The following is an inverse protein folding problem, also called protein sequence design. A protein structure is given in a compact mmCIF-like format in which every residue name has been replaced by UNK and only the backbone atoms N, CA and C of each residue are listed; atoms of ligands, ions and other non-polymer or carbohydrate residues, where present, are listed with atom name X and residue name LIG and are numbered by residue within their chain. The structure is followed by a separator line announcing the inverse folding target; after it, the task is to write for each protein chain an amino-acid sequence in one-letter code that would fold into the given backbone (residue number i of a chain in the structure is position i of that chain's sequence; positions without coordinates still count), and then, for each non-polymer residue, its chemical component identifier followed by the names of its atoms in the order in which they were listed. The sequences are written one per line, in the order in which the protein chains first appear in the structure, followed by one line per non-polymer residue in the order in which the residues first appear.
data_IF_194592791861
#
_entry.id   IF_194592791861
#
_cell.length_a   1.000
_cell.length_b   1.000
_cell.length_c   1.000
_cell.angle_alpha   90.00
_cell.angle_beta   90.00
_cell.angle_gamma   90.00
#
_symmetry.space_group_name_H-M   'P 1'
#
loop_
_entity.id
_entity.type
_entity.pdbx_description
1 polymer ?
#
# COMPACT_ATOMS: atom_id res chain seq x y z
N UNK A 1 12.48 -15.03 28.82
CA UNK A 1 11.50 -13.87 28.13
C UNK A 1 11.62 -13.09 27.26
N UNK A 2 11.72 -13.43 26.07
CA UNK A 2 11.89 -12.85 24.79
C UNK A 2 10.98 -11.60 24.88
N UNK A 3 11.77 -10.26 24.93
CA UNK A 3 10.96 -9.23 24.64
C UNK A 3 10.38 -8.62 23.81
N UNK A 4 8.72 -8.50 23.92
CA UNK A 4 7.85 -8.29 22.44
C UNK A 4 8.90 -7.13 22.11
N UNK A 5 9.92 -6.44 22.42
CA UNK A 5 10.38 -5.22 21.55
C UNK A 5 11.41 -5.40 20.37
N UNK A 6 11.53 -6.63 20.41
CA UNK A 6 12.88 -7.32 19.77
C UNK A 6 12.31 -7.80 18.42
N UNK A 7 10.75 -8.64 18.23
CA UNK A 7 10.50 -8.71 16.80
C UNK A 7 9.91 -7.08 15.68
N UNK A 8 10.32 -6.48 16.41
CA UNK A 8 9.41 -5.00 15.65
C UNK A 8 10.96 -4.22 15.39
N UNK A 9 11.73 -4.90 15.30
CA UNK A 9 13.16 -4.29 14.71
C UNK A 9 13.45 -5.16 13.41
N UNK A 10 12.82 -5.72 13.22
CA UNK A 10 13.20 -7.07 12.02
C UNK A 10 12.24 -6.48 10.70
N UNK A 11 11.02 -5.82 10.87
CA UNK A 11 10.74 -5.21 10.28
C UNK A 11 11.05 -4.08 8.92
N UNK A 12 10.52 -4.18 7.84
CA UNK A 12 10.54 -3.13 6.87
C UNK A 12 10.09 -1.62 7.71
N UNK A 13 10.88 -0.65 7.03
CA UNK A 13 10.19 0.75 7.55
C UNK A 13 9.04 1.39 6.87
N UNK A 14 9.08 0.70 5.81
CA UNK A 14 7.49 0.88 4.61
C UNK A 14 6.61 -0.16 5.44
N UNK A 15 6.48 -1.00 5.84
CA UNK A 15 5.78 -2.04 6.93
C UNK A 15 5.17 -1.38 8.44
N UNK A 16 6.15 -0.63 9.02
CA UNK A 16 5.94 -0.31 10.37
C UNK A 16 5.03 0.91 10.05
N UNK A 17 5.46 2.08 9.06
CA UNK A 17 4.44 3.47 8.60
C UNK A 17 3.45 2.75 8.12
N UNK A 18 3.07 1.79 8.04
CA UNK A 18 1.78 1.90 6.96
C UNK A 18 0.51 2.64 8.01
N UNK A 19 0.49 3.40 7.34
CA UNK A 19 -1.09 4.52 8.11
C UNK A 19 -2.04 3.42 8.07
N UNK A 20 -2.77 3.48 9.54
CA UNK A 20 -3.94 2.73 10.02
C UNK A 20 -5.53 3.21 9.65
N UNK A 21 -5.43 4.77 9.13
CA UNK A 21 -6.33 5.19 8.69
C UNK A 21 -6.56 6.63 7.91
N UNK A 22 -7.17 6.91 7.30
CA UNK A 22 -7.33 8.04 5.91
C UNK A 22 -6.88 9.50 6.46
N UNK A 23 -6.86 9.75 7.81
CA UNK A 23 -5.70 11.02 8.09
C UNK A 23 -4.42 10.85 8.04
N UNK A 24 -3.91 9.68 8.14
CA UNK A 24 -2.53 9.41 8.00
C UNK A 24 -2.29 9.06 6.68
N UNK A 25 -3.28 9.11 5.87
CA UNK A 25 -3.17 8.38 4.23
C UNK A 25 -2.36 9.60 3.81
N UNK A 26 -1.33 9.56 3.20
CA UNK A 26 -0.26 10.90 2.46
C UNK A 26 -0.94 10.52 1.21
N UNK A 27 -0.85 11.90 0.14
CA UNK A 27 -1.63 11.82 -1.24
C UNK A 27 -2.95 11.56 -1.50
N UNK A 28 -3.13 11.27 -2.63
CA UNK A 28 -4.56 10.50 -3.43
C UNK A 28 -5.46 11.71 -2.73
N UNK A 29 -5.91 13.11 -2.54
CA UNK A 29 -6.65 13.90 -2.16
C UNK A 29 -7.85 14.29 -2.77
N UNK A 30 -7.44 13.90 -4.30
CA UNK A 30 -8.77 13.72 -4.91
C UNK A 30 -9.52 12.21 -5.06
N UNK A 31 -8.98 11.53 -4.33
CA UNK A 31 -10.01 10.41 -4.01
C UNK A 31 -10.48 10.38 -2.45
N UNK A 32 -9.36 10.83 -1.65
CA UNK A 32 -9.91 9.98 -0.12
C UNK A 32 -9.74 11.55 0.79
N UNK A 33 -9.65 13.57 -0.35
CA UNK A 33 -9.72 14.22 0.59
C UNK A 33 -11.21 14.28 0.97
N UNK A 34 -10.74 15.48 2.22
CA UNK A 34 -12.26 15.87 2.68
C UNK A 34 -13.92 15.88 1.51
N UNK A 35 -15.10 15.40 1.94
CA UNK A 35 -16.10 15.20 0.97
C UNK A 35 -15.44 14.85 -0.67
N UNK A 36 -14.41 13.91 -0.71
CA UNK A 36 -14.46 12.90 -1.76
C UNK A 36 -15.08 12.11 -2.01
N UNK A 37 -15.54 11.33 -3.21
CA UNK A 37 -16.34 10.18 -2.91
C UNK A 37 -16.03 8.82 -2.65
N UNK A 38 -14.47 8.36 -2.52
CA UNK A 38 -14.03 7.45 -2.07
C UNK A 38 -14.47 7.63 -0.53
N UNK A 39 -13.87 8.26 -0.33
CA UNK A 39 -13.74 8.98 1.70
C UNK A 39 -14.96 8.60 2.04
N UNK A 40 -16.02 9.41 1.26
CA UNK A 40 -17.89 9.16 1.68
C UNK A 40 -17.97 8.07 1.81
N UNK A 41 -18.33 6.88 0.72
CA UNK A 41 -18.22 5.98 0.68
C UNK A 41 -17.66 4.72 1.46
N UNK A 42 -16.29 5.05 2.32
CA UNK A 42 -15.84 4.22 3.41
C UNK A 42 -15.98 5.21 4.82
N UNK A 43 -16.60 6.29 4.91
CA UNK A 43 -17.29 6.78 5.99
C UNK A 43 -18.53 6.47 6.36
N UNK A 44 -19.64 6.16 5.01
CA UNK A 44 -21.06 5.91 5.12
C UNK A 44 -20.84 4.43 5.26
N UNK A 45 -20.02 3.36 4.74
CA UNK A 45 -20.12 2.06 4.78
C UNK A 45 -20.61 1.51 3.98
N UNK A 46 -20.88 2.12 2.40
CA UNK A 46 -21.89 1.88 1.45
C UNK A 46 -20.62 1.51 0.54
N UNK A 47 -19.52 1.16 0.52
CA UNK A 47 -18.35 0.56 -0.11
C UNK A 47 -18.82 -0.96 -0.91
N UNK A 48 -18.32 -0.77 -2.22
CA UNK A 48 -19.21 -2.34 -3.04
C UNK A 48 -17.72 -2.35 -3.84
N UNK A 49 -17.65 -3.29 -4.55
CA UNK A 49 -16.73 -4.01 -5.22
C UNK A 49 -15.72 -2.84 -6.28
N UNK A 50 -14.15 -2.44 -6.39
CA UNK A 50 -13.55 -1.36 -6.76
C UNK A 50 -12.50 -1.99 -7.39
N UNK A 51 -11.59 -1.31 -8.27
CA UNK A 51 -10.14 -1.46 -8.99
C UNK A 51 -9.41 -0.50 -8.63
N UNK A 52 -8.45 -0.80 -8.43
CA UNK A 52 -7.14 0.35 -7.86
C UNK A 52 -6.36 0.13 -9.19
N UNK A 53 -6.37 1.66 -9.79
CA UNK A 53 -5.35 1.62 -10.92
C UNK A 53 -4.15 2.64 -10.39
N UNK A 54 -2.99 2.06 -10.58
CA UNK A 54 -1.77 3.45 -10.55
C UNK A 54 -0.85 2.48 -9.78
N UNK A 55 0.81 3.57 -10.14
CA UNK A 55 1.69 2.78 -10.30
C UNK A 55 1.83 2.02 -8.88
N UNK A 56 3.22 1.49 -8.82
CA UNK A 56 3.74 0.92 -7.51
C UNK A 56 3.85 2.15 -6.66
N UNK A 57 3.95 1.30 -5.34
CA UNK A 57 4.34 2.07 -3.82
C UNK A 57 3.21 3.36 -3.65
N UNK A 58 2.31 3.74 -4.56
CA UNK A 58 1.33 5.28 -4.00
C UNK A 58 -0.08 4.54 -3.25
N UNK A 59 0.34 3.47 -2.40
CA UNK A 59 -0.83 2.95 -1.57
C UNK A 59 -1.86 2.04 -1.58
N UNK A 60 -1.99 1.50 -2.94
CA UNK A 60 -3.14 0.55 -3.12
C UNK A 60 -3.54 -0.41 -1.84
N UNK A 61 -2.47 -1.43 -1.49
CA UNK A 61 -2.80 -2.32 -0.51
C UNK A 61 -3.39 -1.55 1.06
N UNK A 62 -2.84 -0.43 1.02
CA UNK A 62 -2.85 0.40 2.37
C UNK A 62 -4.02 0.60 2.38
N UNK A 63 -4.91 1.39 1.49
CA UNK A 63 -6.13 1.93 1.42
C UNK A 63 -7.22 1.02 1.57
N UNK A 64 -6.81 -0.18 0.91
CA UNK A 64 -7.96 -1.84 1.15
C UNK A 64 -8.08 -1.68 2.83
N UNK A 65 -6.89 -2.06 3.20
CA UNK A 65 -6.78 -1.97 4.34
C UNK A 65 -7.44 -1.12 5.68
N UNK A 66 -7.26 0.03 4.89
CA UNK A 66 -7.42 1.13 5.77
C UNK A 66 -9.33 1.04 5.76
N UNK A 67 -9.83 0.58 4.27
CA UNK A 67 -10.93 0.19 4.12
C UNK A 67 -11.92 -0.55 5.06
N UNK A 68 -11.37 -1.79 5.16
CA UNK A 68 -11.56 -2.87 6.09
C UNK A 68 -11.31 -2.88 7.54
N UNK A 69 -10.42 -1.46 7.69
CA UNK A 69 -10.67 -1.90 9.11
C UNK A 69 -11.83 -0.75 9.42
N UNK A 70 -11.75 0.16 8.85
CA UNK A 70 -13.04 1.24 8.72
C UNK A 70 -14.58 0.61 8.96
N UNK A 71 -14.64 -0.04 8.20
CA UNK A 71 -15.54 -0.89 7.52
C UNK A 71 -16.30 -2.18 8.91
N UNK A 72 -14.95 -2.61 9.65
CA UNK A 72 -15.00 -3.54 10.63
C UNK A 72 -15.66 -5.06 9.44
N UNK A 73 -14.87 -5.08 8.34
CA UNK A 73 -14.79 -6.01 7.37
C UNK A 73 -13.69 -7.09 7.77
N UNK A 74 -14.19 -8.27 7.55
CA UNK A 74 -12.86 -9.69 7.57
C UNK A 74 -11.73 -9.21 6.26
N UNK A 75 -10.55 -9.01 6.86
CA UNK A 75 -9.73 -8.65 5.56
C UNK A 75 -8.95 -9.66 4.66
N UNK A 76 -8.72 -10.36 3.43
CA UNK A 76 -8.03 -11.52 2.96
C UNK A 76 -7.34 -10.66 2.11
N UNK A 77 -5.82 -11.39 2.38
CA UNK A 77 -5.13 -10.80 1.29
C UNK A 77 -4.51 -11.59 0.76
N UNK A 78 -4.96 -11.77 -0.76
CA UNK A 78 -4.72 -12.56 -1.75
C UNK A 78 -3.58 -11.78 -3.35
N UNK A 79 -2.54 -13.13 -3.47
CA UNK A 79 -1.44 -12.65 -4.43
C UNK A 79 -2.22 -13.43 -5.44
N UNK A 80 -2.10 -12.38 -6.62
CA UNK A 80 -2.15 -13.51 -8.21
C UNK A 80 -1.27 -14.16 -8.25
N UNK A 81 -0.14 -13.45 -8.01
CA UNK A 81 1.39 -13.99 -8.20
C UNK A 81 1.34 -15.32 -7.71
N UNK A 82 1.20 -15.67 -6.23
CA UNK A 82 1.52 -17.12 -5.84
C UNK A 82 -0.12 -18.05 -5.49
N UNK A 83 -1.12 -17.42 -5.94
CA UNK A 83 -2.16 -18.43 -5.85
C UNK A 83 -2.97 -18.85 -6.98
N UNK A 84 -3.57 -20.12 -7.04
CA UNK A 84 -4.37 -20.60 -7.98
C UNK A 84 -6.04 -20.42 -7.63
N UNK A 85 -6.65 -21.50 -8.53
CA UNK A 85 -8.34 -22.02 -8.55
C UNK A 85 -8.41 -22.15 -7.36
N UNK A 86 -7.94 -23.17 -6.69
CA UNK A 86 -7.96 -24.26 -5.11
C UNK A 86 -8.14 -22.96 -4.41
N UNK A 87 -6.98 -21.84 -4.05
CA UNK A 87 -7.15 -21.22 -3.29
C UNK A 87 -8.29 -20.42 -3.13
N UNK A 88 -8.48 -19.77 -4.35
CA UNK A 88 -9.74 -19.18 -4.69
C UNK A 88 -11.16 -19.39 -4.31
N UNK A 89 -11.45 -20.95 -4.51
CA UNK A 89 -12.45 -21.66 -4.21
C UNK A 89 -12.05 -21.95 -2.68
N UNK A 90 -11.35 -21.56 -1.62
CA UNK A 90 -11.19 -22.33 -0.42
C UNK A 90 -11.36 -20.35 0.36
N UNK A 91 -11.18 -19.52 -0.18
CA UNK A 91 -11.17 -18.35 0.18
C UNK A 91 -12.57 -17.70 -0.05
N UNK A 92 -13.48 -18.06 -0.78
CA UNK A 92 -14.46 -17.90 -1.07
C UNK A 92 -15.75 -18.87 -0.84
N UNK A 93 -14.83 -20.08 -0.02
CA UNK A 93 -16.35 -20.77 1.25
C UNK A 93 -16.05 -19.93 2.53
N UNK A 94 -14.89 -20.01 2.66
CA UNK A 94 -14.71 -18.42 4.23
C UNK A 94 -15.58 -17.42 4.19
N UNK A 95 -15.62 -16.70 2.78
CA UNK A 95 -16.07 -15.80 2.95
C UNK A 95 -17.85 -15.66 2.61
N UNK A 96 -18.26 -17.23 2.16
CA UNK A 96 -19.80 -17.32 2.24
C UNK A 96 -20.01 -17.53 3.97
N UNK A 97 -19.01 -18.67 4.66
CA UNK A 97 -19.39 -18.53 5.98
C UNK A 97 -19.48 -17.30 6.99
N UNK A 98 -18.44 -15.91 6.59
CA UNK A 98 -18.69 -14.89 7.16
C UNK A 98 -19.83 -14.39 6.85
N UNK A 99 -21.03 -14.62 5.64
CA UNK A 99 -21.56 -13.80 5.44
C UNK A 99 -22.89 -14.71 6.42
N UNK A 100 -22.68 -16.21 6.40
CA UNK A 100 -23.85 -16.46 7.77
C UNK A 100 -23.85 -16.12 8.76
N UNK A 101 -23.01 -15.62 9.20
CA UNK A 101 -22.51 -14.67 10.17
C UNK A 101 -23.03 -13.55 10.69
N UNK A 102 -23.21 -12.36 9.21
CA UNK A 102 -23.42 -11.33 9.25
C UNK A 102 -21.92 -10.28 9.03
N UNK A 103 -20.95 -10.91 8.71
CA UNK A 103 -19.48 -10.55 8.42
C UNK A 103 -19.21 -10.32 7.06
N UNK A 104 -19.01 -8.74 7.07
CA UNK A 104 -18.53 -8.34 5.73
C UNK A 104 -17.46 -8.80 5.47
N UNK A 105 -17.08 -9.32 3.84
CA UNK A 105 -14.92 -9.88 4.00
C UNK A 105 -15.57 -8.98 2.22
N UNK A 106 -13.95 -8.27 2.72
CA UNK A 106 -12.99 -7.61 1.67
C UNK A 106 -12.37 -8.75 1.17
N UNK A 107 -12.50 -9.19 -0.19
CA UNK A 107 -10.76 -9.91 -0.58
C UNK A 107 -10.36 -8.71 -1.41
N UNK A 108 -8.86 -8.43 -0.92
CA UNK A 108 -8.04 -8.02 -1.78
C UNK A 108 -6.94 -8.60 -2.41
N UNK A 109 -7.47 -8.42 -3.93
CA UNK A 109 -6.16 -9.20 -4.36
C UNK A 109 -4.96 -8.15 -5.17
N UNK A 110 -3.72 -8.55 -5.07
CA UNK A 110 -2.93 -7.42 -5.60
C UNK A 110 -2.40 -8.24 -7.02
N UNK A 111 -2.07 -7.16 -7.71
CA UNK A 111 -1.86 -7.71 -8.96
C UNK A 111 -2.74 -8.38 -10.02
N UNK A 112 -4.13 -7.94 -9.50
CA UNK A 112 -5.18 -8.82 -10.13
C UNK A 112 -5.31 -9.01 -11.92
N UNK A 113 -4.03 -8.61 -12.71
CA UNK A 113 -4.21 -8.94 -13.85
C UNK A 113 -3.64 -9.93 -14.64
N UNK A 114 -2.33 -10.62 -12.87
CA UNK A 114 -1.91 -11.85 -13.60
C UNK A 114 -3.01 -12.68 -13.60
N UNK A 115 -4.16 -12.61 -12.88
CA UNK A 115 -5.22 -13.76 -13.18
C UNK A 115 -5.60 -13.93 -14.34
N UNK A 116 -5.45 -15.63 -15.36
CA UNK A 116 -6.11 -15.19 -16.86
C UNK A 116 -7.82 -15.14 -16.24
N UNK A 117 -8.46 -14.69 -17.81
CA UNK A 117 -9.97 -14.84 -17.84
C UNK A 117 -10.80 -15.46 -16.57
N UNK A 118 -10.47 -16.61 -16.55
CA UNK A 118 -11.39 -18.02 -15.92
C UNK A 118 -11.04 -17.78 -14.71
N UNK A 119 -10.27 -17.41 -13.71
CA UNK A 119 -9.74 -17.29 -12.67
C UNK A 119 -10.07 -16.17 -12.19
N UNK A 120 -10.60 -15.14 -13.58
CA UNK A 120 -10.87 -13.63 -12.44
C UNK A 120 -12.53 -13.91 -12.67
N UNK A 121 -13.37 -14.57 -13.83
CA UNK A 121 -14.76 -15.10 -13.65
C UNK A 121 -15.13 -16.42 -12.50
N UNK A 122 -14.00 -16.91 -11.51
CA UNK A 122 -14.06 -17.41 -10.58
C UNK A 122 -14.74 -16.69 -9.37
N UNK A 123 -14.43 -15.24 -9.61
CA UNK A 123 -15.27 -14.08 -8.54
C UNK A 123 -16.14 -13.97 -8.85
N UNK A 124 -17.02 -13.94 -9.92
CA UNK A 124 -18.35 -13.05 -10.48
C UNK A 124 -19.93 -13.86 -9.49
N UNK A 125 -19.47 -14.76 -9.34
CA UNK A 125 -21.02 -15.39 -8.50
C UNK A 125 -20.84 -14.68 -6.85
N UNK A 126 -19.57 -14.68 -6.27
CA UNK A 126 -19.80 -14.31 -4.67
C UNK A 126 -19.84 -12.34 -5.04
N UNK A 127 -19.25 -11.92 -6.26
CA UNK A 127 -19.68 -10.04 -6.36
C UNK A 127 -20.76 -9.72 -6.61
N UNK A 128 -21.46 -10.79 -7.23
CA UNK A 128 -22.90 -10.66 -7.59
C UNK A 128 -23.94 -11.35 -6.29
N UNK A 129 -23.30 -11.84 -5.64
CA UNK A 129 -24.35 -12.41 -4.60
C UNK A 129 -23.51 -11.06 -3.25
N UNK A 130 -22.60 -10.51 -3.15
CA UNK A 130 -22.40 -9.39 -2.54
C UNK A 130 -21.53 -10.40 -1.07
N UNK A 131 -21.33 -11.65 -1.30
CA UNK A 131 -20.40 -12.79 -0.39
C UNK A 131 -19.24 -11.66 -0.25
N UNK A 132 -18.55 -11.09 -1.45
CA UNK A 132 -17.61 -10.71 -1.05
C UNK A 132 -17.78 -8.96 -1.55
N UNK A 133 -16.28 -8.17 -0.86
CA UNK A 133 -16.23 -7.39 -1.81
C UNK A 133 -15.09 -7.01 -2.31
N UNK A 134 -14.88 -7.04 -3.66
CA UNK A 134 -13.81 -7.23 -4.01
C UNK A 134 -13.37 -6.51 -4.40
N UNK A 135 -11.48 -6.00 -3.79
CA UNK A 135 -10.53 -4.46 -3.88
C UNK A 135 -9.46 -5.34 -4.86
N UNK A 136 -9.88 -5.26 -6.10
CA UNK A 136 -8.14 -5.62 -6.93
C UNK A 136 -7.47 -4.75 -7.47
N UNK A 137 -6.18 -4.49 -7.13
CA UNK A 137 -4.85 -4.00 -7.23
C UNK A 137 -4.23 -4.11 -9.11
N UNK A 138 -4.04 -2.80 -9.25
CA UNK A 138 -3.50 -3.58 -10.51
C UNK A 138 -2.20 -2.45 -11.34
N UNK A 139 -1.06 -2.44 -11.70
CA UNK A 139 -0.65 -0.91 -12.16
C UNK A 139 -0.84 -1.26 -13.81
N UNK A 140 -1.40 -2.00 -14.52
CA UNK A 140 -1.82 -2.25 -15.74
C UNK A 140 -3.47 -1.81 -16.21
N UNK A 141 -3.40 -1.28 -17.60
CA UNK A 141 -4.74 -0.79 -17.51
C UNK A 141 -5.80 -1.71 -17.41
N UNK A 142 -6.89 -1.50 -16.47
CA UNK A 142 -7.91 -2.63 -15.79
C UNK A 142 -8.62 -2.68 -17.41
N UNK A 143 -8.40 -1.73 -18.57
CA UNK A 143 -9.62 -1.64 -19.53
C UNK A 143 -9.12 -3.04 -21.13
N UNK A 144 -8.12 -3.43 -20.38
CA UNK A 144 -7.11 -4.11 -21.66
C UNK A 144 -7.30 -5.64 -20.49
N UNK A 145 -6.86 -5.31 -19.57
CA UNK A 145 -6.52 -6.84 -18.62
C UNK A 145 -7.78 -7.52 -17.74
N UNK A 146 -8.68 -6.21 -16.95
CA UNK A 146 -9.42 -7.38 -16.56
C UNK A 146 -10.67 -7.39 -17.33
N UNK A 147 -11.22 -9.03 -17.06
CA UNK A 147 -12.22 -9.18 -18.01
C UNK A 147 -14.10 -8.25 -17.30
N UNK A 148 -14.45 -8.32 -18.90
CA UNK A 148 -15.51 -6.97 -18.91
C UNK A 148 -16.51 -7.17 -18.34
N UNK A 149 -17.11 -8.45 -17.54
CA UNK A 149 -18.03 -9.02 -16.91
C UNK A 149 -17.57 -8.35 -15.34
N UNK A 150 -16.05 -8.85 -14.93
CA UNK A 150 -15.99 -8.55 -13.63
C UNK A 150 -15.57 -6.39 -13.82
N UNK A 151 -15.51 -6.30 -14.85
CA UNK A 151 -15.09 -4.46 -14.55
C UNK A 151 -15.97 -3.68 -14.44
N UNK A 152 -17.33 -4.35 -14.97
CA UNK A 152 -18.58 -3.85 -14.96
C UNK A 152 -19.22 -3.98 -13.32
N UNK A 153 -19.06 -4.69 -13.09
CA UNK A 153 -19.14 -4.66 -11.57
C UNK A 153 -18.77 -3.59 -10.20
N UNK A 154 -17.31 -3.46 -10.80
CA UNK A 154 -16.32 -2.81 -10.05
C UNK A 154 -16.04 -1.34 -10.53
N UNK A 155 -15.85 -0.62 -9.33
CA UNK A 155 -15.55 0.87 -9.71
C UNK A 155 -14.12 1.12 -9.69
N UNK A 156 -13.65 1.93 -11.10
CA UNK A 156 -12.43 1.87 -11.09
C UNK A 156 -11.95 3.55 -10.11
N UNK A 157 -10.90 2.97 -9.27
CA UNK A 157 -10.53 4.21 -8.66
C UNK A 157 -8.61 4.48 -9.16
N UNK A 158 -8.32 5.60 -9.98
CA UNK A 158 -7.34 5.86 -10.53
C UNK A 158 -6.40 6.31 -9.06
N UNK A 159 -5.36 5.80 -8.77
CA UNK A 159 -3.86 6.54 -7.76
C UNK A 159 -3.03 7.01 -8.61
N UNK A 160 -3.03 8.12 -8.66
CA UNK A 160 -1.28 8.73 -8.72
C UNK A 160 -0.19 8.95 -8.46
N UNK A 161 0.72 8.71 -8.85
CA UNK A 161 1.97 9.01 -8.16
C UNK A 161 2.21 9.79 -7.35
N UNK A 162 3.03 10.12 -6.06
CA UNK A 162 2.93 10.34 -4.89
C UNK A 162 3.32 11.96 -5.68
N UNK A 163 2.87 13.05 -5.10
CA UNK A 163 3.93 14.43 -5.71
C UNK A 163 5.28 14.50 -4.93
N UNK A 164 6.38 14.95 -4.76
CA UNK A 164 7.84 15.29 -4.30
C UNK A 164 7.30 15.79 -2.94
N UNK A 165 6.60 16.75 -2.84
CA UNK A 165 6.11 17.49 -1.55
C UNK A 165 5.54 16.35 -0.57
N UNK A 166 4.52 15.66 -0.89
CA UNK A 166 3.88 14.24 0.06
C UNK A 166 5.11 13.41 0.33
N UNK A 167 5.96 13.10 -0.30
CA UNK A 167 6.98 12.40 -0.12
C UNK A 167 7.93 12.88 0.71
N UNK A 168 8.10 14.30 0.69
CA UNK A 168 9.16 14.75 1.69
C UNK A 168 8.03 14.69 3.20
N UNK A 169 7.26 14.98 3.12
CA UNK A 169 6.05 15.11 4.00
C UNK A 169 5.80 13.57 4.91
N UNK A 170 6.36 12.51 4.18
CA UNK A 170 6.02 11.23 4.60
C UNK A 170 7.63 11.16 5.24
N UNK A 171 8.99 10.92 4.71
CA UNK A 171 9.93 11.10 4.90
C UNK A 171 10.02 11.63 6.53
N UNK A 172 9.72 13.05 6.30
CA UNK A 172 9.85 13.39 7.47
C UNK A 172 8.92 13.33 8.70
N UNK A 173 7.59 12.45 8.52
CA UNK A 173 7.19 11.97 9.32
C UNK A 173 7.78 10.41 10.15
N UNK A 174 8.02 9.88 8.80
CA UNK A 174 9.39 8.82 9.23
C UNK A 174 10.45 9.06 10.07
N UNK A 175 11.34 9.86 10.08
CA UNK A 175 12.14 10.51 10.99
C UNK A 175 11.72 10.88 12.61
N UNK A 176 10.80 11.62 12.47
CA UNK A 176 9.51 11.74 14.13
C UNK A 176 9.06 10.82 14.55
N UNK A 177 8.47 9.89 13.99
CA UNK A 177 7.64 8.75 14.63
C UNK A 177 7.92 7.69 15.20
N UNK A 178 7.52 7.12 16.39
CA UNK A 178 8.45 6.56 16.84
C UNK A 178 8.39 4.78 16.23
N UNK A 179 7.35 4.78 15.84
CA UNK A 179 7.19 3.51 14.58
C UNK A 179 8.62 3.58 13.59
N UNK A 180 9.01 4.73 13.43
CA UNK A 180 10.07 4.82 12.78
C UNK A 180 11.40 5.07 13.21
N UNK A 181 11.74 6.51 13.33
CA UNK A 181 13.66 6.57 13.85
C UNK A 181 13.46 7.55 14.67
N UNK A 182 12.02 7.80 15.16
CA UNK A 182 12.18 8.97 16.29
C UNK A 182 12.93 8.67 17.30
N UNK A 183 13.30 7.74 18.18
CA UNK A 183 13.92 7.32 19.11
C UNK A 183 15.54 7.74 19.14
N UNK A 184 15.79 8.23 17.72
CA UNK A 184 17.35 8.48 16.91
C UNK A 184 17.50 10.09 16.51
N UNK A 185 18.63 10.46 16.86
CA UNK A 185 18.78 11.98 16.79
C UNK A 185 19.59 11.61 15.69
N UNK A 186 18.87 12.24 14.55
CA UNK A 186 18.96 12.27 12.59
C UNK A 186 19.23 13.83 12.42
N UNK A 187 20.83 13.97 11.89
CA UNK A 187 20.60 15.03 11.24
C UNK A 187 20.86 15.20 9.72
N UNK A 188 19.67 15.49 9.17
CA UNK A 188 19.48 15.57 8.01
C UNK A 188 18.62 16.74 7.11
N UNK A 189 19.33 17.20 6.36
CA UNK A 189 18.99 18.76 5.51
C UNK A 189 17.74 18.01 4.57
N UNK A 190 16.97 19.12 4.73
CA UNK A 190 15.36 19.18 3.29
C UNK A 190 16.01 19.40 2.14
N UNK A 191 17.11 19.45 1.86
CA UNK A 191 17.65 19.16 0.35
C UNK A 191 17.66 17.35 0.42
N UNK A 192 18.35 17.03 1.04
CA UNK A 192 18.53 15.63 1.14
C UNK A 192 17.50 14.91 1.15
N UNK A 193 16.43 15.45 2.27
CA UNK A 193 15.24 15.11 1.88
C UNK A 193 14.49 14.99 0.15
N UNK A 194 14.35 16.07 -0.34
CA UNK A 194 14.13 16.50 -1.58
C UNK A 194 14.54 15.75 -2.55
N UNK A 195 15.92 15.54 -2.60
CA UNK A 195 16.84 14.52 -2.92
C UNK A 195 15.92 12.63 -2.88
N UNK A 196 15.90 11.96 -1.93
CA UNK A 196 15.94 10.95 -1.99
C UNK A 196 14.13 11.03 -2.74
N UNK A 197 13.06 12.21 -2.38
CA UNK A 197 11.76 12.45 -3.20
C UNK A 197 11.91 11.90 -4.28
N UNK A 198 12.66 12.71 -4.83
CA UNK A 198 12.68 12.86 -6.53
C UNK A 198 13.58 11.29 -7.37
N UNK A 199 14.48 10.86 -6.43
CA UNK A 199 15.14 9.20 -6.79
C UNK A 199 13.69 8.47 -6.52
N UNK A 200 12.77 8.66 -5.66
CA UNK A 200 11.50 7.31 -5.92
C UNK A 200 11.11 7.73 -6.53
N UNK A 201 10.12 8.70 -7.51
CA UNK A 201 9.82 8.72 -8.65
C UNK A 201 8.12 8.58 -8.23
N UNK A 202 7.70 9.10 -7.06
CA UNK A 202 6.51 8.89 -6.50
C UNK A 202 6.11 7.94 -5.77
N UNK A 203 6.42 6.67 -5.53
CA UNK A 203 7.14 5.54 -4.57
C UNK A 203 7.10 5.46 -3.04
N UNK A 204 6.07 5.56 -2.51
CA UNK A 204 6.65 5.73 -0.73
C UNK A 204 7.46 4.50 -0.83
N UNK A 205 7.44 3.51 -1.11
CA UNK A 205 7.55 2.05 -0.61
C UNK A 205 9.23 2.34 -0.48
N UNK A 206 9.42 2.78 -2.18
CA UNK A 206 10.87 3.03 -2.26
C UNK A 206 11.70 4.12 -1.70
N UNK A 207 10.72 5.21 -1.14
CA UNK A 207 11.56 6.19 -0.52
C UNK A 207 11.56 6.11 0.74
N UNK A 208 10.72 5.19 1.37
CA UNK A 208 11.13 4.83 3.09
C UNK A 208 12.06 3.92 3.13
N UNK A 209 12.26 2.65 1.95
CA UNK A 209 13.17 1.94 1.97
C UNK A 209 14.34 2.81 1.52
N UNK A 210 14.73 3.50 0.83
CA UNK A 210 16.24 4.33 0.71
C UNK A 210 16.21 5.12 2.10
N UNK A 211 15.21 5.64 2.37
CA UNK A 211 15.36 6.24 3.58
C UNK A 211 16.60 5.50 5.07
N UNK A 212 15.91 4.13 4.78
CA UNK A 212 16.20 3.18 5.58
C UNK A 212 17.71 2.79 5.57
N UNK A 213 17.92 2.77 4.40
CA UNK A 213 19.38 2.00 3.88
C UNK A 213 20.19 3.36 3.50
N UNK A 214 19.82 4.82 3.62
CA UNK A 214 20.30 6.40 3.74
C UNK A 214 20.92 6.00 5.55
N UNK A 215 20.01 5.91 6.66
CA UNK A 215 20.13 6.07 7.82
C UNK A 215 21.35 5.02 8.09
N UNK A 216 20.68 3.91 7.72
CA UNK A 216 21.45 2.63 8.35
C UNK A 216 23.33 2.29 8.32
N UNK A 217 23.18 3.29 6.69
CA UNK A 217 24.94 3.50 6.08
C UNK A 217 25.07 4.88 6.41
N UNK A 218 24.64 5.90 7.41
CA UNK A 218 25.73 7.33 7.39
C UNK A 218 26.19 7.41 8.73
N UNK A 219 27.09 7.60 9.13
CA UNK A 219 28.01 7.93 9.99
C UNK A 219 27.63 8.54 11.32
N UNK A 220 27.56 7.84 12.55
CA UNK A 220 27.14 8.52 13.79
C UNK A 220 28.60 9.66 13.96
N UNK A 221 28.49 10.25 15.44
CA UNK A 221 28.97 11.18 16.04
C UNK A 221 28.22 11.47 16.82
N UNK A 222 28.67 11.60 18.10
CA UNK A 222 28.63 12.22 19.61
C UNK A 222 26.90 11.62 19.65
N UNK A 223 26.32 10.50 19.26
CA UNK A 223 25.03 9.80 19.36
C UNK A 223 23.99 10.25 18.26
N UNK A 224 24.78 11.31 17.10
CA UNK A 224 23.73 12.36 15.85
C UNK A 224 23.79 11.61 14.46
N UNK A 225 23.43 10.65 13.98
CA UNK A 225 23.32 10.44 12.47
C UNK A 225 23.48 11.40 11.54
N UNK A 226 24.54 11.65 11.02
CA UNK A 226 24.79 12.92 10.02
C UNK A 226 24.51 12.07 8.79
N UNK A 227 23.08 12.62 7.61
CA UNK A 227 23.16 12.06 6.51
C UNK A 227 23.82 13.42 5.31
N UNK A 228 24.52 12.61 4.67
CA UNK A 228 25.02 13.67 3.45
C UNK A 228 24.38 13.15 2.12
N UNK A 229 24.54 14.54 1.22
CA UNK A 229 24.40 13.92 -0.33
C UNK A 229 24.77 12.54 -0.31
N UNK A 230 26.61 12.83 -0.27
CA UNK A 230 26.82 11.50 -0.68
C UNK A 230 26.18 10.10 -0.49
N UNK A 231 26.44 9.84 0.77
CA UNK A 231 25.75 8.74 1.00
C UNK A 231 24.27 8.14 -0.11
N UNK A 232 23.69 9.48 0.27
CA UNK A 232 22.10 8.94 -0.39
C UNK A 232 22.52 8.73 -2.13
N UNK A 233 23.47 9.25 -3.12
CA UNK A 233 23.85 9.40 -4.05
C UNK A 233 24.47 7.69 -4.54
N UNK A 234 24.90 7.23 -3.40
CA UNK A 234 25.73 6.16 -3.16
C UNK A 234 24.79 4.44 -3.08
N UNK A 235 23.47 4.81 -2.39
CA UNK A 235 22.52 4.52 -2.01
C UNK A 235 21.75 4.04 -3.15
N UNK A 236 21.38 4.96 -3.59
CA UNK A 236 20.31 4.88 -4.92
C UNK A 236 21.22 4.38 -6.01
N UNK A 237 22.67 5.12 -6.66
CA UNK A 237 23.39 4.49 -7.79
C UNK A 237 23.65 3.22 -7.75
N UNK A 238 22.90 2.14 -7.06
CA UNK A 238 22.85 0.71 -7.07
C UNK A 238 21.59 0.28 -7.74
N UNK A 239 20.66 1.11 -8.31
CA UNK A 239 19.21 0.90 -8.80
C UNK A 239 19.44 1.29 -10.58
N UNK A 240 20.79 1.98 -10.84
CA UNK A 240 20.50 2.23 -12.23
C UNK A 240 21.27 1.07 -13.34
N UNK A 241 22.29 0.44 -12.23
CA UNK A 241 22.95 -0.71 -13.11
C UNK A 241 21.71 -2.22 -13.39
N UNK A 242 20.65 -1.92 -13.17
CA UNK A 242 19.73 -3.27 -13.48
C UNK A 242 18.72 -2.83 -14.79
N UNK A 243 19.22 -1.16 -15.62
CA UNK A 243 17.96 -1.45 -16.20
C UNK A 243 18.89 -0.55 -17.68
N UNK A 244 20.12 -1.72 -17.66
CA UNK A 244 20.18 -1.83 -19.30
C UNK A 244 20.43 -2.77 -20.00
#
# INVERSE_FOLDING_TARGET
MASLFEETFNEPLPSRLRPDNLDEFVGQTHLVGKGKILRRLIETDSISSMIFWGPPGVGKTTLARIIASHTHSSFIDFSAVTSGIKEIREVMKQAENNRVFGEKTILFVDEIHRFNKSQQDAFLPFVEKGSIILIGATTENPSFEINGALLSRCKVFVLNALEEEDIVSLLKHAISSPKGFGNMKIDISDDCLHLIASFSNGDARNALSTLEMVINNSDEKDGIIHVSKTIIEQCTQKKSLLYD
#
